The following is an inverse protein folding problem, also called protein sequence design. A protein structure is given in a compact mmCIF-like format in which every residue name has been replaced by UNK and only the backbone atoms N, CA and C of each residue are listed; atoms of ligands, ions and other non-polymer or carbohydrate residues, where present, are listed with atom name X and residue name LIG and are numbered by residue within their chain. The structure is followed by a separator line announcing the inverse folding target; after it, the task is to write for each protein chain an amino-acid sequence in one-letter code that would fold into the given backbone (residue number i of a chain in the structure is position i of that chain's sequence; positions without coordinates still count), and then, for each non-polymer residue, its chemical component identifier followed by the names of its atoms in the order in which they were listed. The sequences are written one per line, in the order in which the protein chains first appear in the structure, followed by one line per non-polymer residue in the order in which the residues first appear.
data_IF_039345644369
#
_entry.id   IF_039345644369
#
_cell.length_a   1.000
_cell.length_b   1.000
_cell.length_c   1.000
_cell.angle_alpha   90.00
_cell.angle_beta   90.00
_cell.angle_gamma   90.00
#
_symmetry.space_group_name_H-M   'P 1'
#
loop_
_entity.id
_entity.type
_entity.pdbx_description
1 polymer ?
#
# COMPACT_ATOMS: atom_id res chain seq x y z
N UNK A 1 -29.45 4.33 -39.82
CA UNK A 1 -28.90 2.49 -39.39
C UNK A 1 -27.28 2.96 -38.56
N UNK A 2 -26.52 4.32 -39.09
CA UNK A 2 -25.15 4.46 -38.31
C UNK A 2 -25.35 4.55 -36.80
N UNK A 3 -26.85 5.34 -36.61
CA UNK A 3 -26.27 6.25 -35.11
C UNK A 3 -26.50 5.11 -33.82
N UNK A 4 -27.01 3.95 -34.23
CA UNK A 4 -27.39 2.99 -33.13
C UNK A 4 -25.83 2.19 -33.06
N UNK A 5 -25.20 2.13 -34.01
CA UNK A 5 -23.62 2.17 -34.46
C UNK A 5 -23.11 2.88 -33.66
N UNK A 6 -23.10 3.69 -33.72
CA UNK A 6 -22.00 4.87 -32.74
C UNK A 6 -22.50 5.45 -31.33
N UNK A 7 -24.03 4.85 -31.05
CA UNK A 7 -23.91 4.82 -29.96
C UNK A 7 -24.00 3.68 -28.82
N UNK A 8 -23.35 2.12 -29.57
CA UNK A 8 -22.90 0.74 -28.92
C UNK A 8 -21.41 1.46 -29.28
N UNK A 9 -20.78 1.81 -29.76
CA UNK A 9 -19.06 2.19 -29.42
C UNK A 9 -19.27 3.12 -28.57
N UNK A 10 -19.54 4.11 -27.96
CA UNK A 10 -19.76 4.97 -27.24
C UNK A 10 -19.98 4.07 -25.93
N UNK A 11 -21.28 3.56 -25.60
CA UNK A 11 -21.42 2.76 -25.02
C UNK A 11 -20.51 1.67 -24.22
N UNK A 12 -19.93 0.92 -25.26
CA UNK A 12 -18.37 -0.18 -25.00
C UNK A 12 -17.31 1.19 -24.51
N UNK A 13 -17.23 2.06 -25.20
CA UNK A 13 -15.97 2.73 -24.77
C UNK A 13 -16.61 3.52 -23.13
N UNK A 14 -17.36 3.68 -22.92
CA UNK A 14 -17.84 3.84 -21.36
C UNK A 14 -17.60 2.81 -20.35
N UNK A 15 -17.82 1.76 -20.68
CA UNK A 15 -17.79 0.11 -19.81
C UNK A 15 -16.54 0.13 -20.26
N UNK A 16 -15.19 -0.04 -20.88
CA UNK A 16 -14.06 -0.14 -21.22
C UNK A 16 -13.27 0.48 -19.81
N UNK A 17 -13.35 2.07 -19.91
CA UNK A 17 -12.77 2.98 -18.40
C UNK A 17 -13.16 2.56 -17.71
N UNK A 18 -14.62 1.22 -16.80
CA UNK A 18 -14.62 0.44 -15.72
C UNK A 18 -14.10 -0.77 -16.00
N UNK A 19 -13.54 -1.17 -16.61
CA UNK A 19 -12.85 -2.59 -16.82
C UNK A 19 -13.93 -3.63 -17.03
N UNK A 20 -15.00 -3.27 -17.25
CA UNK A 20 -16.19 -3.95 -17.94
C UNK A 20 -16.28 -4.63 -19.08
N UNK A 21 -15.45 -5.48 -19.56
CA UNK A 21 -15.09 -5.89 -20.60
C UNK A 21 -15.85 -7.04 -21.08
N UNK A 22 -17.18 -7.38 -20.16
CA UNK A 22 -17.86 -8.60 -20.94
C UNK A 22 -19.29 -8.17 -21.20
N UNK A 23 -19.68 -7.11 -20.60
CA UNK A 23 -20.74 -6.30 -20.96
C UNK A 23 -20.26 -5.06 -22.27
N UNK A 24 -19.23 -4.47 -22.26
CA UNK A 24 -18.25 -3.91 -23.83
C UNK A 24 -18.89 -5.01 -24.81
N UNK A 25 -18.00 -6.14 -24.58
CA UNK A 25 -18.16 -7.67 -25.69
C UNK A 25 -19.77 -7.59 -26.09
N UNK A 26 -20.37 -7.81 -24.94
CA UNK A 26 -22.11 -7.92 -25.81
C UNK A 26 -22.33 -6.70 -26.19
N UNK A 27 -22.28 -5.64 -25.99
CA UNK A 27 -22.61 -3.98 -27.17
C UNK A 27 -21.79 -4.22 -28.54
N UNK A 28 -20.59 -4.84 -29.16
CA UNK A 28 -20.35 -5.16 -30.10
C UNK A 28 -20.88 -5.80 -31.00
N UNK A 29 -21.36 -7.28 -30.14
CA UNK A 29 -22.42 -8.23 -30.17
C UNK A 29 -23.52 -7.62 -31.13
N UNK A 30 -24.47 -6.79 -29.99
CA UNK A 30 -25.39 -6.50 -30.49
C UNK A 30 -25.36 -5.70 -31.46
N UNK A 31 -24.27 -5.04 -31.83
CA UNK A 31 -24.49 -4.06 -32.84
C UNK A 31 -24.01 -4.96 -34.15
N UNK A 32 -23.12 -5.62 -34.22
CA UNK A 32 -22.60 -6.34 -35.68
C UNK A 32 -24.40 -7.49 -35.93
N UNK A 33 -25.43 -7.74 -34.98
CA UNK A 33 -26.39 -8.67 -34.72
C UNK A 33 -27.40 -7.65 -35.78
N UNK A 34 -27.43 -6.38 -35.14
CA UNK A 34 -28.14 -5.32 -35.86
C UNK A 34 -27.96 -4.87 -37.22
N UNK A 35 -26.64 -4.92 -37.54
CA UNK A 35 -25.78 -4.35 -38.80
C UNK A 35 -25.92 -6.19 -39.87
N UNK A 36 -26.31 -7.19 -39.30
CA UNK A 36 -26.58 -8.13 -40.11
C UNK A 36 -28.20 -8.27 -40.65
N UNK A 37 -29.09 -7.58 -39.92
CA UNK A 37 -30.42 -7.49 -40.08
C UNK A 37 -30.55 -6.25 -40.80
N UNK A 38 -29.56 -5.36 -41.15
CA UNK A 38 -29.80 -4.15 -41.67
C UNK A 38 -29.65 -4.77 -43.05
N UNK A 39 -28.54 -5.72 -43.13
CA UNK A 39 -28.07 -6.24 -44.79
C UNK A 39 -28.75 -6.97 -45.30
N UNK A 40 -30.20 -7.25 -44.67
CA UNK A 40 -31.02 -8.40 -45.24
C UNK A 40 -32.33 -7.38 -45.77
N UNK A 41 -31.73 -6.19 -44.99
CA UNK A 41 -33.15 -5.42 -45.46
C UNK A 41 -32.88 -4.22 -46.49
N UNK A 42 -31.52 -4.35 -47.04
CA UNK A 42 -31.07 -2.53 -47.67
C UNK A 42 -30.95 -3.75 -48.96
N UNK A 43 -31.38 -3.13 -50.22
CA UNK A 43 -30.89 -3.57 -51.95
C UNK A 43 -29.94 -2.63 -52.22
N UNK A 44 -30.01 -1.91 -51.39
CA UNK A 44 -28.83 -0.79 -52.41
C UNK A 44 -27.16 -1.61 -51.41
N UNK A 45 -26.73 -1.79 -53.04
CA UNK A 45 -25.26 -2.43 -52.85
C UNK A 45 -24.15 -1.35 -52.49
N UNK A 46 -24.26 -0.24 -52.69
CA UNK A 46 -23.23 1.12 -51.71
C UNK A 46 -23.39 0.49 -50.10
N UNK A 47 -24.85 1.14 -50.03
CA UNK A 47 -25.04 0.79 -48.54
C UNK A 47 -24.68 -0.85 -47.88
N UNK A 48 -25.09 -1.81 -48.86
CA UNK A 48 -24.39 -3.10 -48.06
C UNK A 48 -23.07 -3.50 -48.26
N UNK A 49 -21.96 -2.84 -48.90
CA UNK A 49 -20.52 -2.74 -48.47
C UNK A 49 -20.22 -1.88 -47.35
N UNK A 50 -20.85 -0.78 -46.73
CA UNK A 50 -20.55 0.15 -46.46
C UNK A 50 -21.48 -0.77 -44.88
N UNK A 51 -22.55 -1.60 -44.59
CA UNK A 51 -23.24 -1.77 -43.20
C UNK A 51 -21.66 -3.24 -43.16
N UNK A 52 -21.51 -4.08 -44.28
CA UNK A 52 -20.59 -4.77 -44.06
C UNK A 52 -19.38 -4.31 -43.21
N UNK A 53 -18.89 -3.36 -43.75
CA UNK A 53 -17.69 -2.84 -43.37
C UNK A 53 -17.57 -2.53 -42.00
N UNK A 54 -19.04 -1.91 -41.25
CA UNK A 54 -19.13 -1.37 -39.85
C UNK A 54 -19.13 -3.31 -38.85
N UNK A 55 -20.01 -3.65 -39.47
CA UNK A 55 -19.94 -4.93 -38.91
C UNK A 55 -18.42 -5.90 -38.23
N UNK A 56 -17.60 -5.67 -39.37
CA UNK A 56 -16.57 -6.17 -39.65
C UNK A 56 -15.78 -5.10 -38.50
N UNK A 57 -16.29 -4.01 -38.43
CA UNK A 57 -15.16 -2.89 -37.62
C UNK A 57 -15.59 -3.75 -36.18
N UNK A 58 -17.25 -3.69 -35.81
CA UNK A 58 -17.64 -4.07 -34.17
C UNK A 58 -17.02 -5.53 -34.22
N UNK A 59 -16.57 -6.43 -35.37
CA UNK A 59 -16.57 -8.11 -34.86
C UNK A 59 -14.86 -7.83 -34.23
N UNK A 60 -14.29 -6.89 -35.11
CA UNK A 60 -12.51 -6.75 -34.80
C UNK A 60 -12.35 -5.73 -33.40
N UNK A 61 -13.61 -5.13 -32.87
CA UNK A 61 -13.39 -4.45 -31.39
C UNK A 61 -13.68 -5.60 -30.58
N UNK A 62 -14.34 -6.27 -30.92
CA UNK A 62 -15.10 -7.55 -30.03
C UNK A 62 -13.61 -8.14 -29.57
N UNK A 63 -13.12 -8.90 -30.82
CA UNK A 63 -11.26 -9.55 -30.12
C UNK A 63 -10.33 -8.89 -30.02
N UNK A 64 -10.40 -7.60 -30.21
CA UNK A 64 -9.64 -6.86 -29.44
C UNK A 64 -9.91 -6.41 -27.53
N UNK A 65 -11.13 -6.26 -27.74
CA UNK A 65 -11.64 -6.17 -25.89
C UNK A 65 -11.28 -7.81 -25.26
N UNK A 66 -11.45 -9.01 -26.13
CA UNK A 66 -11.16 -10.18 -25.89
C UNK A 66 -9.41 -10.42 -25.20
N UNK A 67 -8.36 -9.86 -26.30
CA UNK A 67 -7.33 -9.78 -25.86
C UNK A 67 -6.68 -8.86 -24.40
N UNK A 68 -7.32 -7.47 -24.58
CA UNK A 68 -7.54 -6.41 -23.47
C UNK A 68 -7.75 -7.59 -21.74
N UNK A 69 -9.07 -8.07 -22.03
CA UNK A 69 -9.51 -8.38 -21.02
C UNK A 69 -8.66 -9.79 -20.52
N UNK A 70 -8.16 -11.01 -21.17
CA UNK A 70 -7.35 -11.85 -20.67
C UNK A 70 -5.69 -10.59 -20.24
N UNK A 71 -5.08 -9.76 -21.08
CA UNK A 71 -4.02 -8.67 -20.27
C UNK A 71 -4.35 -8.69 -18.84
N UNK A 72 -5.50 -7.62 -18.61
CA UNK A 72 -6.25 -7.09 -17.55
C UNK A 72 -6.25 -8.44 -16.30
N UNK A 73 -6.34 -9.19 -16.64
CA UNK A 73 -6.92 -10.68 -15.75
C UNK A 73 -5.72 -11.16 -15.61
N UNK A 74 -4.93 -11.46 -16.77
CA UNK A 74 -3.28 -11.97 -16.10
C UNK A 74 -2.29 -10.72 -15.09
N UNK A 75 -2.70 -9.45 -15.29
CA UNK A 75 -1.69 -8.91 -14.74
C UNK A 75 -2.31 -8.85 -13.23
N UNK A 76 -3.56 -8.65 -13.08
CA UNK A 76 -4.47 -8.55 -12.03
C UNK A 76 -4.01 -9.78 -10.91
N UNK A 77 -3.20 -10.88 -11.52
CA UNK A 77 -3.15 -12.03 -10.92
C UNK A 77 -2.19 -12.03 -10.55
N UNK A 78 -0.82 -11.29 -11.56
CA UNK A 78 0.44 -11.11 -10.77
C UNK A 78 0.55 -10.38 -9.58
N UNK A 79 -0.52 -9.30 -9.49
CA UNK A 79 -0.43 -8.40 -8.98
C UNK A 79 -1.03 -9.09 -7.65
N UNK A 80 -2.27 -9.82 -7.09
CA UNK A 80 -2.71 -10.79 -6.60
C UNK A 80 -1.46 -11.56 -5.75
N UNK A 81 -0.62 -12.46 -6.80
CA UNK A 81 0.67 -13.21 -5.87
C UNK A 81 1.71 -12.26 -5.46
N UNK A 82 1.88 -11.46 -5.99
CA UNK A 82 2.85 -10.45 -5.51
C UNK A 82 2.36 -9.95 -4.33
N UNK A 83 1.07 -9.60 -3.76
CA UNK A 83 0.67 -8.91 -3.04
C UNK A 83 0.63 -10.13 -1.79
N UNK A 84 0.39 -11.05 -2.24
CA UNK A 84 0.79 -12.07 -0.89
C UNK A 84 2.04 -12.82 -0.65
N UNK A 85 2.57 -12.62 -1.54
CA UNK A 85 4.64 -13.05 -1.30
C UNK A 85 4.51 -11.54 -0.15
N UNK A 86 4.21 -10.30 -0.37
CA UNK A 86 4.66 -9.41 0.38
C UNK A 86 4.13 -9.67 2.34
N UNK A 87 2.74 -9.72 1.73
CA UNK A 87 2.12 -10.18 3.28
C UNK A 87 2.72 -11.48 3.83
N UNK A 88 2.93 -12.36 3.06
CA UNK A 88 3.56 -13.52 3.81
C UNK A 88 5.12 -13.33 4.45
N UNK A 89 6.09 -12.61 4.01
CA UNK A 89 7.43 -12.07 4.79
C UNK A 89 7.06 -11.11 5.51
N UNK A 90 5.82 -9.79 5.34
CA UNK A 90 5.79 -9.40 6.64
C UNK A 90 4.90 -9.83 7.78
N UNK A 91 4.31 -10.51 7.94
CA UNK A 91 4.06 -11.77 8.59
C UNK A 91 5.68 -12.81 9.30
N UNK A 92 5.92 -12.87 8.56
CA UNK A 92 7.16 -14.11 8.51
C UNK A 92 8.23 -12.77 9.73
N UNK A 93 8.00 -11.46 9.49
CA UNK A 93 9.11 -10.54 9.41
C UNK A 93 8.69 -10.45 11.35
N UNK A 94 7.53 -10.41 10.83
CA UNK A 94 6.84 -9.66 12.75
C UNK A 94 6.66 -11.19 13.37
N UNK A 95 6.78 -12.28 12.97
CA UNK A 95 7.10 -13.53 14.20
C UNK A 95 8.37 -14.10 14.33
N UNK A 96 9.45 -12.61 13.98
CA UNK A 96 10.24 -13.38 14.26
C UNK A 96 11.33 -12.00 15.17
N UNK A 97 10.59 -11.00 15.44
CA UNK A 97 10.93 -9.95 16.01
C UNK A 97 10.47 -10.18 17.44
N UNK A 98 10.21 -11.17 18.21
CA UNK A 98 9.31 -11.35 19.85
C UNK A 98 10.58 -11.15 20.67
N UNK A 99 12.00 -11.27 20.43
CA UNK A 99 13.23 -11.20 21.02
C UNK A 99 13.41 -9.91 20.79
N UNK A 100 13.86 -9.63 20.03
CA UNK A 100 14.77 -7.91 19.73
C UNK A 100 13.38 -6.34 19.95
N UNK A 101 12.27 -6.49 19.24
CA UNK A 101 11.49 -5.77 19.40
C UNK A 101 10.75 -5.43 21.14
N UNK A 102 10.64 -6.34 21.80
CA UNK A 102 10.57 -7.02 22.63
C UNK A 102 11.57 -5.64 23.80
N UNK A 103 12.78 -5.78 23.38
CA UNK A 103 13.82 -4.74 24.12
C UNK A 103 13.62 -3.34 23.73
N UNK A 104 13.06 -2.63 22.81
CA UNK A 104 12.86 -1.40 22.21
C UNK A 104 11.47 -1.37 22.92
N UNK A 105 10.68 -2.15 22.72
CA UNK A 105 9.18 -1.57 23.43
C UNK A 105 9.12 -2.28 24.80
N UNK A 106 10.09 -2.57 25.55
CA UNK A 106 10.04 -2.37 26.98
C UNK A 106 10.93 -1.57 27.50
N UNK A 107 12.09 -1.30 27.00
CA UNK A 107 12.30 0.29 26.90
C UNK A 107 11.20 1.75 27.49
N UNK A 108 11.08 1.69 26.07
CA UNK A 108 10.09 2.57 25.78
C UNK A 108 9.06 2.37 26.99
N UNK A 109 8.53 1.15 26.99
CA UNK A 109 7.38 1.38 28.17
C UNK A 109 8.03 1.42 29.59
N UNK A 110 9.16 1.42 30.05
CA UNK A 110 9.91 1.81 31.22
C UNK A 110 9.99 3.46 30.85
N UNK A 111 10.61 3.61 30.11
CA UNK A 111 10.62 5.33 29.48
C UNK A 111 9.30 6.07 30.21
N UNK A 112 8.15 5.61 29.64
CA UNK A 112 6.90 6.02 29.32
C UNK A 112 5.99 5.92 31.19
N UNK A 113 6.52 4.51 31.90
CA UNK A 113 6.18 4.23 33.55
C UNK A 113 7.05 5.43 33.90
N UNK A 114 8.23 5.45 33.69
CA UNK A 114 8.71 6.63 34.85
C UNK A 114 8.56 7.84 34.32
N UNK A 115 7.69 8.39 33.22
CA UNK A 115 7.41 9.84 33.18
C UNK A 115 6.35 9.57 34.24
N UNK A 116 5.31 8.92 33.73
CA UNK A 116 3.77 8.78 34.28
C UNK A 116 4.42 8.74 35.77
N UNK A 117 5.56 8.24 36.44
CA UNK A 117 5.31 8.30 37.65
C UNK A 117 6.14 9.60 38.50
N UNK A 118 6.99 9.57 37.30
CA UNK A 118 7.75 11.87 37.99
C UNK A 118 6.38 12.30 37.97
N UNK A 119 5.24 12.26 36.79
CA UNK A 119 4.67 13.66 36.87
C UNK A 119 3.52 13.00 38.13
N UNK A 120 3.19 12.04 38.73
CA UNK A 120 1.94 11.61 39.77
C UNK A 120 3.00 11.93 40.76
N UNK A 121 4.03 11.95 40.80
CA UNK A 121 5.05 12.47 42.11
C UNK A 121 5.21 14.07 42.43
N UNK A 122 5.11 14.12 41.28
CA UNK A 122 5.24 15.78 40.84
C UNK A 122 3.79 16.89 41.13
N UNK A 123 2.77 15.90 41.15
CA UNK A 123 1.10 16.32 41.13
C UNK A 123 1.19 16.37 42.75
N UNK A 124 1.45 15.12 43.07
CA UNK A 124 1.79 15.30 44.64
C UNK A 124 2.68 16.10 45.68
N UNK A 125 3.49 16.71 44.74
CA UNK A 125 4.64 17.47 45.17
C UNK A 125 4.03 19.23 45.31
N UNK A 126 3.35 19.23 44.08
CA UNK A 126 2.18 20.65 43.91
C UNK A 126 0.91 20.51 44.26
N UNK A 127 0.43 19.64 44.84
CA UNK A 127 -0.80 19.82 45.57
C UNK A 127 -0.19 19.49 47.13
N UNK A 128 0.49 19.21 47.97
CA UNK A 128 1.22 18.84 49.01
C UNK A 128 1.80 20.88 49.28
N UNK A 129 2.39 22.10 48.42
CA UNK A 129 2.56 23.39 48.66
C UNK A 129 0.76 23.77 48.96
N UNK A 130 -0.20 23.16 48.03
CA UNK A 130 -1.31 24.05 48.56
C UNK A 130 -2.10 23.35 50.00
N UNK A 131 -1.55 22.20 50.19
CA UNK A 131 -2.27 21.52 51.57
C UNK A 131 -1.05 21.60 53.00
N UNK A 132 -0.12 22.56 52.71
CA UNK A 132 1.04 22.78 53.81
C UNK A 132 0.81 24.47 54.74
N UNK A 133 -1.07 24.32 55.31
CA UNK A 133 -0.85 25.03 56.23
C UNK A 133 -1.63 23.65 57.51
N UNK A 134 -0.94 22.42 57.79
CA UNK A 134 -1.43 21.77 58.56
C UNK A 134 -0.75 20.72 58.76
N UNK A 135 0.60 21.31 59.48
CA UNK A 135 1.47 19.89 60.40
C UNK A 135 0.85 18.21 60.65
N UNK A 136 1.86 17.60 60.05
CA UNK A 136 1.86 16.48 61.00
C UNK A 136 3.13 15.33 60.15
N UNK A 137 3.83 15.53 61.18
CA UNK A 137 5.01 14.86 61.06
C UNK A 137 4.70 12.75 60.56
N UNK A 138 5.25 11.84 60.13
CA UNK A 138 6.05 10.84 60.66
C UNK A 138 6.68 9.85 59.79
N UNK A 139 7.99 9.35 60.60
CA UNK A 139 8.58 8.55 60.52
C UNK A 139 8.36 7.42 59.33
N UNK A 140 9.85 7.41 59.25
CA UNK A 140 10.72 5.96 59.12
C UNK A 140 11.40 5.06 57.52
N UNK A 141 12.00 5.28 57.51
CA UNK A 141 12.76 3.78 56.87
C UNK A 141 12.84 3.32 55.47
N UNK A 142 13.78 2.97 54.68
CA UNK A 142 14.04 2.33 53.82
C UNK A 142 15.58 2.28 53.21
N UNK A 143 16.73 1.84 54.09
CA UNK A 143 18.05 1.42 53.38
C UNK A 143 18.41 1.78 52.25
N UNK A 144 19.63 2.75 52.23
CA UNK A 144 21.24 3.09 51.25
C UNK A 144 21.70 1.61 50.99
N UNK A 145 22.43 1.19 50.15
CA UNK A 145 23.94 0.91 49.69
C UNK A 145 23.55 -0.32 48.89
N UNK A 146 24.16 0.11 47.46
CA UNK A 146 25.53 -0.51 47.45
C UNK A 146 26.35 -0.27 46.26
N UNK A 147 27.06 0.10 45.53
CA UNK A 147 28.01 0.72 44.93
C UNK A 147 27.96 -0.39 43.31
N UNK A 148 28.20 0.20 42.10
CA UNK A 148 28.59 -0.72 40.87
C UNK A 148 28.67 0.14 39.35
N UNK A 149 30.20 0.43 39.36
CA UNK A 149 30.63 1.03 38.07
C UNK A 149 30.08 1.54 36.64
N UNK A 150 30.68 2.75 36.89
CA UNK A 150 30.22 3.63 35.41
C UNK A 150 30.99 3.09 34.52
N UNK A 151 30.87 2.29 33.37
CA UNK A 151 30.92 1.88 32.37
C UNK A 151 30.65 3.54 31.37
N UNK A 152 31.69 3.13 31.34
CA UNK A 152 31.78 4.48 29.73
C UNK A 152 31.22 4.62 28.52
N UNK A 153 30.35 5.52 28.22
CA UNK A 153 29.40 5.44 27.28
C UNK A 153 30.46 5.80 26.05
N UNK A 154 30.97 5.01 25.00
CA UNK A 154 31.50 5.12 23.75
C UNK A 154 30.53 6.22 23.07
N UNK A 155 31.17 6.78 22.36
CA UNK A 155 30.35 7.96 21.87
C UNK A 155 30.27 7.12 20.50
N UNK A 156 29.13 6.52 19.95
CA UNK A 156 29.30 6.25 18.63
C UNK A 156 29.86 6.97 17.32
N UNK A 157 30.14 6.33 16.68
CA UNK A 157 31.33 7.24 15.93
C UNK A 157 30.18 8.51 14.75
N UNK A 158 30.68 9.77 14.81
CA UNK A 158 30.53 10.69 14.16
C UNK A 158 29.74 9.66 12.46
N UNK A 159 28.70 10.51 12.19
CA UNK A 159 28.06 10.08 11.07
C UNK A 159 28.98 10.51 9.92
N UNK A 160 29.75 11.59 9.65
CA UNK A 160 31.59 12.41 9.45
C UNK A 160 32.43 10.82 8.72
N UNK A 161 32.58 10.48 10.39
CA UNK A 161 33.82 9.69 10.35
C UNK A 161 33.06 8.24 9.39
N UNK A 162 32.00 7.66 9.45
CA UNK A 162 31.25 6.70 9.38
C UNK A 162 31.12 6.62 7.81
N UNK A 163 30.99 7.72 7.21
CA UNK A 163 31.03 8.32 5.31
C UNK A 163 31.92 8.34 4.75
N UNK A 164 33.38 8.55 5.33
CA UNK A 164 34.40 8.55 5.36
C UNK A 164 35.52 7.23 4.99
N UNK A 165 34.92 6.37 5.77
CA UNK A 165 35.70 4.87 6.32
C UNK A 165 34.74 4.63 5.21
N UNK A 166 33.39 3.95 4.75
CA UNK A 166 32.57 3.99 3.64
C UNK A 166 33.45 4.07 2.66
N UNK A 167 33.87 5.56 2.18
CA UNK A 167 34.17 6.09 0.84
C UNK A 167 35.90 5.38 0.37
N UNK A 168 36.64 5.43 1.34
CA UNK A 168 37.81 4.88 1.35
C UNK A 168 37.54 3.13 0.73
N UNK A 169 36.77 2.54 1.56
CA UNK A 169 36.66 0.95 1.51
C UNK A 169 36.14 0.90 -0.15
N UNK A 170 35.10 1.84 -0.62
CA UNK A 170 34.60 1.39 -1.71
C UNK A 170 35.96 2.06 -2.73
N UNK A 171 36.55 2.79 -2.35
CA UNK A 171 37.52 3.00 -3.88
C UNK A 171 38.57 1.73 -3.94
N UNK A 172 38.86 1.24 -2.39
CA UNK A 172 39.58 -0.25 -2.29
C UNK A 172 39.09 -1.15 -2.77
N UNK A 173 37.68 -1.55 -3.45
CA UNK A 173 36.62 -2.12 -4.01
C UNK A 173 36.63 -1.75 -5.60
N UNK A 174 37.12 -0.64 -6.07
CA UNK A 174 37.02 -0.13 -7.58
C UNK A 174 37.85 -0.65 -7.99
N UNK A 175 38.95 -0.72 -7.99
CA UNK A 175 40.30 -1.40 -8.10
C UNK A 175 40.89 -2.92 -8.25
N UNK A 176 39.65 -3.48 -8.09
CA UNK A 176 40.32 -5.28 -7.90
C UNK A 176 39.51 -5.60 -9.75
#
# INVERSE_FOLDING_TARGET
MTVHAHFYDRRANALLKKYCFDEAIDYHLSAAKFLTESLKATDNEKAKQSIQLQKEYHLKQKDVLRVKKIQYQSLKEVLRVHKEAISRMMKARNGKNDDSESEENSLQKVIYRTIEEADSLLDILVHKEDANHSDKELTSNGSSGDAAYSVGTVHPKDDKTVIEELKIVNYQLSYK
#
